data_IF_797965419617
#
_entry.id   IF_797965419617
#
_cell.length_a   1.000
_cell.length_b   1.000
_cell.length_c   1.000
_cell.angle_alpha   90.00
_cell.angle_beta   90.00
_cell.angle_gamma   90.00
#
_symmetry.space_group_name_H-M   'P 1'
#
loop_
_entity.id
_entity.type
_entity.pdbx_description
1 polymer ?
2 non-polymer ?
3 non-polymer ?
4 non-polymer ?
5 non-polymer ?
6 water ?
#
# COMPACT_ATOMS: atom_id res chain seq x y z
N UNK A 1 4.96 15.14 3.41
CA UNK A 1 3.64 14.74 3.95
C UNK A 1 2.49 15.39 3.28
N UNK A 2 1.34 14.72 3.25
CA UNK A 2 0.20 15.31 2.64
C UNK A 2 -0.25 16.47 3.51
N UNK A 3 -0.67 17.56 2.90
CA UNK A 3 -1.03 18.76 3.63
C UNK A 3 -2.58 18.97 3.79
N UNK A 4 -3.30 17.88 3.70
CA UNK A 4 -4.76 17.95 3.67
C UNK A 4 -5.25 16.60 4.21
N UNK A 5 -6.50 16.58 4.69
CA UNK A 5 -7.01 15.41 5.37
C UNK A 5 -7.83 14.50 4.52
N UNK A 6 -8.46 15.00 3.47
CA UNK A 6 -9.19 14.14 2.53
C UNK A 6 -8.25 13.76 1.38
N UNK A 7 -7.97 12.43 1.31
CA UNK A 7 -7.10 11.86 0.29
C UNK A 7 -7.91 10.87 -0.55
N UNK A 8 -7.71 10.91 -1.86
CA UNK A 8 -8.34 10.06 -2.80
C UNK A 8 -7.32 8.99 -3.34
N UNK A 9 -7.88 7.87 -3.70
CA UNK A 9 -7.21 6.82 -4.40
C UNK A 9 -8.08 6.31 -5.50
N UNK A 10 -7.37 5.76 -6.50
CA UNK A 10 -7.99 5.22 -7.64
C UNK A 10 -7.26 3.93 -8.01
N UNK A 11 -8.05 2.89 -8.26
CA UNK A 11 -7.46 1.63 -8.71
C UNK A 11 -7.34 1.64 -10.24
N UNK A 12 -6.14 1.81 -10.75
CA UNK A 12 -5.91 2.05 -12.19
C UNK A 12 -6.33 0.79 -13.01
N UNK A 13 -6.02 -0.37 -12.44
CA UNK A 13 -6.16 -1.66 -13.09
C UNK A 13 -6.08 -2.75 -12.03
N UNK A 14 -6.71 -3.87 -12.34
CA UNK A 14 -6.90 -4.92 -11.37
C UNK A 14 -6.09 -6.14 -11.75
N UNK A 15 -5.37 -6.69 -10.79
CA UNK A 15 -4.72 -7.96 -11.01
C UNK A 15 -5.70 -9.06 -11.36
N UNK A 16 -5.31 -9.96 -12.26
CA UNK A 16 -6.21 -11.07 -12.55
C UNK A 16 -6.08 -12.20 -11.51
N UNK A 17 -5.20 -12.04 -10.52
CA UNK A 17 -4.94 -13.03 -9.48
C UNK A 17 -6.08 -13.12 -8.53
N UNK A 18 -6.93 -12.08 -8.47
CA UNK A 18 -7.90 -12.00 -7.45
C UNK A 18 -9.25 -11.57 -7.99
N UNK A 19 -10.29 -11.85 -7.20
CA UNK A 19 -11.63 -11.32 -7.45
C UNK A 19 -11.59 -9.80 -7.37
N UNK A 20 -12.31 -9.14 -8.25
CA UNK A 20 -12.37 -7.67 -8.24
C UNK A 20 -12.75 -7.12 -6.86
N UNK A 21 -13.83 -7.68 -6.30
CA UNK A 21 -14.34 -7.24 -5.04
C UNK A 21 -13.33 -7.45 -3.88
N UNK A 22 -12.53 -8.47 -4.03
CA UNK A 22 -11.45 -8.73 -3.07
C UNK A 22 -10.28 -7.71 -3.11
N UNK A 23 -9.92 -7.31 -4.33
CA UNK A 23 -8.92 -6.26 -4.50
C UNK A 23 -9.48 -4.97 -3.82
N UNK A 24 -10.72 -4.62 -4.14
CA UNK A 24 -11.39 -3.44 -3.53
C UNK A 24 -11.35 -3.49 -2.04
N UNK A 25 -11.71 -4.64 -1.53
CA UNK A 25 -11.76 -4.81 -0.06
C UNK A 25 -10.39 -4.75 0.62
N UNK A 26 -9.41 -5.39 0.02
CA UNK A 26 -8.05 -5.40 0.64
C UNK A 26 -7.51 -4.04 0.70
N UNK A 27 -7.69 -3.31 -0.39
CA UNK A 27 -7.07 -1.99 -0.44
C UNK A 27 -7.84 -1.05 0.53
N UNK A 28 -9.16 -1.14 0.52
CA UNK A 28 -9.96 -0.31 1.41
C UNK A 28 -9.51 -0.59 2.87
N UNK A 29 -9.45 -1.87 3.24
CA UNK A 29 -9.07 -2.28 4.63
C UNK A 29 -7.67 -1.77 4.95
N UNK A 30 -6.79 -1.78 3.96
CA UNK A 30 -5.45 -1.26 4.18
C UNK A 30 -5.43 0.22 4.44
N UNK A 31 -6.21 1.01 3.69
CA UNK A 31 -6.23 2.46 3.99
C UNK A 31 -6.82 2.66 5.40
N UNK A 32 -7.81 1.82 5.76
CA UNK A 32 -8.51 1.97 7.05
C UNK A 32 -7.52 1.81 8.21
N UNK A 33 -6.56 0.93 8.04
CA UNK A 33 -5.50 0.76 9.06
C UNK A 33 -4.84 2.11 9.44
N UNK A 34 -4.57 2.90 8.43
CA UNK A 34 -3.94 4.18 8.63
C UNK A 34 -4.91 5.32 9.03
N UNK A 35 -6.14 5.32 8.48
CA UNK A 35 -7.26 6.15 8.89
C UNK A 35 -7.48 6.00 10.41
N UNK A 36 -7.34 4.79 10.90
CA UNK A 36 -7.64 4.50 12.30
C UNK A 36 -6.77 5.29 13.26
N UNK A 37 -5.57 5.71 12.85
CA UNK A 37 -4.61 6.31 13.79
C UNK A 37 -4.14 7.69 13.33
N UNK A 38 -4.84 8.26 12.37
CA UNK A 38 -4.58 9.62 11.89
C UNK A 38 -5.89 10.35 11.65
N UNK A 39 -5.83 11.64 11.34
CA UNK A 39 -7.01 12.39 10.89
C UNK A 39 -7.36 12.23 9.40
N UNK A 40 -6.64 11.36 8.71
CA UNK A 40 -6.81 11.22 7.30
C UNK A 40 -8.09 10.46 6.98
N UNK A 41 -8.72 10.83 5.87
CA UNK A 41 -9.89 10.11 5.35
C UNK A 41 -9.58 9.72 3.95
N UNK A 42 -9.93 8.50 3.54
CA UNK A 42 -9.60 8.04 2.22
C UNK A 42 -10.84 7.70 1.42
N UNK A 43 -10.88 8.06 0.16
CA UNK A 43 -12.08 7.80 -0.70
C UNK A 43 -11.54 7.25 -2.04
N UNK A 44 -12.19 6.21 -2.56
CA UNK A 44 -11.87 5.61 -3.82
C UNK A 44 -12.63 6.39 -4.87
N UNK A 45 -11.99 6.71 -5.95
CA UNK A 45 -12.69 7.40 -7.01
C UNK A 45 -12.45 6.57 -8.25
N UNK A 46 -13.27 6.79 -9.22
CA UNK A 46 -13.30 5.98 -10.35
C UNK A 46 -12.85 6.67 -11.59
N UNK A 47 -12.67 7.98 -11.57
CA UNK A 47 -12.22 8.64 -12.80
C UNK A 47 -11.53 9.85 -12.32
N UNK A 48 -10.66 10.36 -13.16
CA UNK A 48 -9.97 11.52 -12.79
C UNK A 48 -8.72 11.17 -12.05
N UNK A 49 -8.06 12.22 -11.59
CA UNK A 49 -6.70 12.14 -10.94
C UNK A 49 -7.00 11.96 -9.46
N UNK A 50 -6.43 10.92 -8.87
CA UNK A 50 -6.48 10.68 -7.47
C UNK A 50 -5.15 11.12 -6.91
N UNK A 51 -5.02 11.21 -5.60
CA UNK A 51 -3.75 11.41 -4.97
C UNK A 51 -2.87 10.18 -5.14
N UNK A 52 -3.47 9.03 -4.80
CA UNK A 52 -2.75 7.81 -4.76
C UNK A 52 -3.30 6.88 -5.84
N UNK A 53 -2.58 6.76 -6.92
CA UNK A 53 -2.95 5.80 -8.00
C UNK A 53 -2.38 4.43 -7.65
N UNK A 54 -3.27 3.42 -7.67
CA UNK A 54 -2.91 2.03 -7.32
C UNK A 54 -2.80 1.29 -8.66
N UNK A 55 -1.62 0.76 -8.92
CA UNK A 55 -1.30 0.19 -10.24
C UNK A 55 -0.76 -1.24 -10.04
N UNK A 56 -1.24 -2.23 -10.85
CA UNK A 56 -0.54 -3.45 -10.91
C UNK A 56 0.21 -3.51 -12.22
N UNK A 57 1.51 -3.80 -12.15
CA UNK A 57 2.39 -3.73 -13.33
C UNK A 57 3.58 -4.66 -13.19
N UNK A 58 4.10 -5.10 -14.35
CA UNK A 58 5.30 -5.91 -14.36
C UNK A 58 6.41 -5.21 -15.17
N UNK A 59 7.65 -5.60 -14.78
CA UNK A 59 8.89 -5.14 -15.37
C UNK A 59 8.94 -3.66 -15.39
N UNK A 60 9.44 -3.13 -16.54
CA UNK A 60 9.42 -1.70 -16.76
C UNK A 60 8.04 -1.23 -17.02
N UNK A 61 7.62 -0.26 -16.25
CA UNK A 61 6.26 0.22 -16.28
C UNK A 61 6.21 1.75 -16.17
N UNK A 62 7.21 2.40 -16.73
CA UNK A 62 7.13 3.82 -16.94
C UNK A 62 7.65 4.70 -15.86
N UNK A 63 8.22 4.14 -14.81
CA UNK A 63 8.80 4.97 -13.79
C UNK A 63 10.25 4.61 -13.72
N UNK A 64 10.97 4.99 -12.73
CA UNK A 64 12.38 4.59 -12.89
C UNK A 64 12.64 3.42 -11.94
N UNK A 65 11.59 2.65 -11.65
CA UNK A 65 11.67 1.60 -10.67
C UNK A 65 11.13 0.26 -11.26
N UNK A 66 11.81 -0.32 -12.27
CA UNK A 66 11.32 -1.56 -12.83
C UNK A 66 11.15 -2.68 -11.84
N UNK A 67 10.14 -3.50 -12.02
CA UNK A 67 10.02 -4.74 -11.26
C UNK A 67 10.89 -5.91 -11.85
N UNK A 68 11.06 -6.90 -11.01
CA UNK A 68 12.05 -7.90 -11.19
C UNK A 68 11.50 -9.33 -11.31
N UNK A 69 10.27 -9.50 -11.73
CA UNK A 69 9.67 -10.81 -11.87
C UNK A 69 9.28 -11.34 -10.54
N UNK A 70 8.96 -12.61 -10.52
CA UNK A 70 8.35 -13.19 -9.36
C UNK A 70 9.36 -13.16 -8.21
N UNK A 71 8.92 -12.84 -7.02
CA UNK A 71 9.77 -12.67 -5.89
C UNK A 71 10.49 -11.29 -5.79
N UNK A 72 11.46 -11.25 -4.93
CA UNK A 72 12.27 -10.08 -4.73
C UNK A 72 11.40 -8.90 -4.32
N UNK A 73 11.49 -7.83 -5.07
CA UNK A 73 10.64 -6.66 -4.88
C UNK A 73 9.16 -7.04 -5.19
N UNK A 74 8.30 -6.88 -4.20
CA UNK A 74 6.87 -7.18 -4.34
C UNK A 74 6.04 -5.98 -4.78
N UNK A 75 6.48 -4.80 -4.40
CA UNK A 75 5.66 -3.61 -4.57
C UNK A 75 6.56 -2.43 -4.22
N UNK A 76 6.21 -1.22 -4.67
CA UNK A 76 6.86 0.02 -4.20
C UNK A 76 5.91 1.16 -4.32
N UNK A 77 6.18 2.27 -3.64
CA UNK A 77 5.29 3.38 -3.61
C UNK A 77 6.12 4.65 -3.44
N UNK A 78 5.57 5.76 -3.91
CA UNK A 78 6.21 7.06 -3.84
C UNK A 78 5.65 7.86 -2.68
N UNK A 79 6.48 8.65 -2.04
CA UNK A 79 6.02 9.48 -0.97
C UNK A 79 5.11 10.58 -1.47
N UNK A 80 4.51 11.30 -0.54
CA UNK A 80 3.58 12.43 -0.87
C UNK A 80 4.17 13.44 -1.82
N UNK A 81 3.33 13.82 -2.74
CA UNK A 81 3.70 14.74 -3.78
C UNK A 81 2.64 14.71 -4.88
N UNK A 82 2.82 15.64 -5.82
CA UNK A 82 1.91 15.69 -7.00
C UNK A 82 2.35 14.61 -8.06
N UNK A 83 1.48 14.35 -9.02
CA UNK A 83 1.72 13.36 -10.12
C UNK A 83 2.00 11.97 -9.53
N UNK A 84 3.19 11.46 -9.71
CA UNK A 84 3.52 10.09 -9.29
C UNK A 84 3.64 10.02 -7.78
N UNK A 85 3.84 11.16 -7.15
CA UNK A 85 3.78 11.20 -5.71
C UNK A 85 2.56 10.49 -5.16
N UNK A 86 2.79 9.72 -4.12
CA UNK A 86 1.73 8.96 -3.48
C UNK A 86 1.39 7.59 -4.08
N UNK A 87 1.80 7.34 -5.34
CA UNK A 87 1.26 6.22 -6.13
C UNK A 87 1.91 4.94 -5.61
N UNK A 88 1.14 3.86 -5.62
CA UNK A 88 1.56 2.61 -5.15
C UNK A 88 1.38 1.58 -6.26
N UNK A 89 2.48 0.90 -6.49
CA UNK A 89 2.63 -0.08 -7.57
C UNK A 89 2.89 -1.50 -7.03
N UNK A 90 2.18 -2.46 -7.53
CA UNK A 90 2.29 -3.83 -7.06
C UNK A 90 2.72 -4.69 -8.23
N UNK A 91 3.73 -5.51 -8.01
CA UNK A 91 4.36 -6.28 -9.08
C UNK A 91 3.35 -7.35 -9.49
N UNK A 92 2.95 -7.32 -10.74
CA UNK A 92 2.03 -8.32 -11.24
C UNK A 92 2.62 -9.75 -11.35
N UNK A 93 3.95 -9.84 -11.32
CA UNK A 93 4.61 -11.11 -11.36
C UNK A 93 4.55 -11.82 -10.02
N UNK A 94 4.01 -11.20 -8.97
CA UNK A 94 3.61 -11.94 -7.82
C UNK A 94 2.20 -12.48 -8.02
N UNK A 95 1.83 -13.48 -7.21
CA UNK A 95 0.48 -14.01 -7.15
C UNK A 95 -0.22 -13.49 -5.90
N UNK A 96 -1.03 -12.48 -6.13
CA UNK A 96 -1.73 -11.78 -5.03
C UNK A 96 -2.93 -12.55 -4.54
N UNK A 97 -3.14 -12.54 -3.21
CA UNK A 97 -4.22 -13.27 -2.59
C UNK A 97 -4.82 -12.58 -1.37
N UNK A 98 -5.95 -13.16 -1.00
CA UNK A 98 -6.64 -12.85 0.27
C UNK A 98 -6.12 -13.55 1.47
N UNK A 99 -5.28 -14.52 1.31
CA UNK A 99 -4.94 -15.35 2.41
C UNK A 99 -3.41 -15.55 2.43
N UNK A 100 -2.93 -16.77 2.76
CA UNK A 100 -1.47 -16.95 2.87
C UNK A 100 -0.87 -17.56 1.67
N UNK A 101 -1.66 -18.05 0.74
CA UNK A 101 -1.15 -18.58 -0.55
C UNK A 101 -0.54 -17.31 -1.18
N UNK A 102 0.49 -17.48 -1.90
CA UNK A 102 1.04 -16.35 -2.67
C UNK A 102 1.41 -15.22 -1.75
N UNK A 103 1.10 -14.01 -2.20
CA UNK A 103 1.55 -12.79 -1.48
C UNK A 103 0.28 -12.05 -1.06
N UNK A 104 0.08 -11.86 0.24
CA UNK A 104 -1.12 -11.25 0.74
C UNK A 104 -1.19 -9.74 0.30
N UNK A 105 -2.19 -9.38 -0.48
CA UNK A 105 -2.38 -8.00 -0.90
C UNK A 105 -2.62 -7.01 0.21
N UNK A 106 -3.47 -7.39 1.15
CA UNK A 106 -3.76 -6.51 2.28
C UNK A 106 -2.48 -6.12 3.00
N UNK A 107 -1.67 -7.10 3.41
CA UNK A 107 -0.53 -6.71 4.20
C UNK A 107 0.43 -5.87 3.39
N UNK A 108 0.65 -6.30 2.15
CA UNK A 108 1.54 -5.54 1.33
C UNK A 108 1.03 -4.12 1.14
N UNK A 109 -0.26 -3.96 0.90
CA UNK A 109 -0.78 -2.67 0.71
C UNK A 109 -0.70 -1.79 1.95
N UNK A 110 -0.86 -2.34 3.13
CA UNK A 110 -0.70 -1.51 4.32
C UNK A 110 0.71 -0.88 4.32
N UNK A 111 1.70 -1.70 4.04
CA UNK A 111 3.13 -1.29 4.02
C UNK A 111 3.36 -0.19 2.95
N UNK A 112 2.88 -0.43 1.71
CA UNK A 112 3.00 0.51 0.64
C UNK A 112 2.27 1.80 0.88
N UNK A 113 1.07 1.74 1.43
CA UNK A 113 0.34 2.96 1.75
C UNK A 113 1.07 3.74 2.84
N UNK A 114 1.72 3.03 3.71
CA UNK A 114 2.60 3.71 4.66
C UNK A 114 3.60 4.62 3.97
N UNK A 115 4.26 4.07 2.92
CA UNK A 115 5.16 4.87 2.06
C UNK A 115 4.42 6.00 1.39
N UNK A 116 3.23 5.71 0.83
CA UNK A 116 2.41 6.76 0.19
C UNK A 116 2.11 7.95 1.11
N UNK A 117 2.11 7.65 2.38
CA UNK A 117 1.83 8.67 3.39
C UNK A 117 3.05 9.40 3.87
N UNK A 118 4.23 8.85 3.59
CA UNK A 118 5.50 9.46 4.02
C UNK A 118 6.35 8.64 4.93
N UNK A 119 5.98 7.40 5.25
CA UNK A 119 6.83 6.62 6.15
C UNK A 119 7.97 5.94 5.37
N UNK A 120 9.11 5.74 6.07
CA UNK A 120 10.22 4.98 5.52
C UNK A 120 10.15 3.58 6.17
N UNK A 121 11.21 2.82 5.98
CA UNK A 121 11.30 1.51 6.60
C UNK A 121 11.60 1.44 8.11
N UNK A 122 11.05 0.47 8.82
CA UNK A 122 11.50 0.22 10.18
C UNK A 122 12.56 -0.85 10.27
N UNK A 123 13.39 -0.82 11.31
CA UNK A 123 14.27 -1.94 11.62
C UNK A 123 13.61 -3.04 12.53
N UNK A 124 12.36 -2.79 12.97
CA UNK A 124 11.70 -3.62 13.93
C UNK A 124 10.91 -4.63 13.11
N UNK A 125 11.27 -5.91 13.20
CA UNK A 125 10.51 -6.99 12.51
C UNK A 125 9.03 -7.05 12.89
N UNK A 126 8.67 -6.47 14.01
CA UNK A 126 7.24 -6.37 14.35
C UNK A 126 6.45 -5.35 13.57
N UNK A 127 7.12 -4.39 12.94
CA UNK A 127 6.47 -3.31 12.26
C UNK A 127 6.00 -3.69 10.85
N UNK A 128 4.86 -3.18 10.50
CA UNK A 128 4.42 -3.35 9.12
C UNK A 128 5.37 -2.68 8.10
N UNK A 129 6.03 -1.62 8.55
CA UNK A 129 7.09 -0.94 7.74
C UNK A 129 8.42 -1.62 7.73
N UNK A 130 8.54 -2.80 8.35
CA UNK A 130 9.73 -3.68 8.05
C UNK A 130 9.60 -4.17 6.62
N UNK A 131 10.68 -4.20 5.85
CA UNK A 131 10.62 -4.54 4.40
C UNK A 131 10.30 -5.94 4.07
N UNK A 132 10.64 -6.86 4.94
CA UNK A 132 10.51 -8.28 4.62
C UNK A 132 9.10 -8.80 4.72
N UNK A 133 8.63 -9.36 3.64
CA UNK A 133 7.29 -10.02 3.67
C UNK A 133 7.24 -11.17 4.65
N UNK A 134 6.31 -11.17 5.62
CA UNK A 134 6.00 -12.34 6.44
C UNK A 134 4.49 -12.42 6.64
N UNK A 135 3.83 -13.49 6.21
CA UNK A 135 2.40 -13.56 6.37
C UNK A 135 2.06 -13.52 7.86
N UNK A 136 1.06 -12.78 8.24
CA UNK A 136 0.46 -12.94 9.54
C UNK A 136 -1.02 -12.88 9.30
N UNK A 137 -1.73 -13.51 10.19
CA UNK A 137 -3.13 -13.62 10.00
C UNK A 137 -3.85 -12.25 9.87
N UNK A 138 -4.51 -12.15 8.76
CA UNK A 138 -5.05 -10.88 8.38
C UNK A 138 -6.23 -10.33 9.27
N UNK A 139 -6.60 -11.08 10.34
CA UNK A 139 -7.50 -10.68 11.46
C UNK A 139 -6.67 -10.50 12.81
N UNK A 140 -5.57 -11.23 12.93
CA UNK A 140 -4.58 -10.99 13.98
C UNK A 140 -3.76 -9.66 13.82
N UNK A 141 -3.80 -9.05 12.61
CA UNK A 141 -2.86 -8.00 12.26
C UNK A 141 -2.95 -6.77 13.19
N UNK A 142 -1.86 -6.26 13.69
CA UNK A 142 -1.89 -4.95 14.31
C UNK A 142 -0.73 -4.13 13.89
N UNK A 143 -0.91 -2.83 13.65
CA UNK A 143 0.25 -1.96 13.57
C UNK A 143 1.07 -2.14 14.79
N UNK A 144 2.36 -2.13 14.70
CA UNK A 144 3.18 -2.02 15.89
C UNK A 144 3.25 -0.61 16.48
N UNK A 145 3.80 -0.51 17.71
CA UNK A 145 3.93 0.75 18.36
C UNK A 145 4.88 1.65 17.55
N UNK A 146 5.91 1.06 16.98
CA UNK A 146 6.83 1.73 16.07
C UNK A 146 6.09 2.41 14.88
N UNK A 147 5.17 1.66 14.26
CA UNK A 147 4.38 2.17 13.16
C UNK A 147 3.51 3.38 13.58
N UNK A 148 2.82 3.19 14.70
CA UNK A 148 1.96 4.24 15.20
C UNK A 148 2.74 5.47 15.57
N UNK A 149 3.82 5.34 16.33
CA UNK A 149 4.72 6.49 16.50
C UNK A 149 5.18 7.20 15.19
N UNK A 150 5.65 6.42 14.21
CA UNK A 150 5.98 6.95 12.89
C UNK A 150 4.87 7.76 12.25
N UNK A 151 3.69 7.18 12.06
CA UNK A 151 2.67 7.93 11.33
C UNK A 151 2.18 9.12 12.14
N UNK A 152 2.09 8.94 13.45
CA UNK A 152 1.68 10.05 14.32
C UNK A 152 2.71 11.17 14.42
N UNK A 153 3.97 10.83 14.20
CA UNK A 153 5.01 11.86 14.09
C UNK A 153 4.83 12.71 12.80
N UNK A 154 4.16 12.15 11.78
CA UNK A 154 3.88 12.84 10.56
C UNK A 154 2.51 13.53 10.51
N UNK A 155 1.48 12.96 11.12
CA UNK A 155 0.10 13.54 10.97
C UNK A 155 -0.70 13.90 12.23
N UNK A 156 -0.30 13.53 13.41
CA UNK A 156 -1.27 13.72 14.50
C UNK A 156 -0.86 14.21 15.84
#
# INVERSE_FOLDING_TARGET
VWRKHYITYRINNYTPDMNREDVDYAIRKAFQVWSNVTPLKFSKINTGMADILVVFARGAHGDDHAFDGKGGILAHAFGPGSGIGGDAHFDEDEFWTTHSGGTNLFLTAVHEIGHSLGLGHSSDPKAVMFPTYKYVDINTFRLSADDIRGIQSLYG
#
